data_IF_226435244411
#
_entry.id   IF_226435244411
#
_cell.length_a   1.000
_cell.length_b   1.000
_cell.length_c   1.000
_cell.angle_alpha   90.00
_cell.angle_beta   90.00
_cell.angle_gamma   90.00
#
_symmetry.space_group_name_H-M   'P 1'
#
loop_
_entity.id
_entity.type
_entity.pdbx_description
1 polymer ?
#
# COMPACT_ATOMS: atom_id res chain seq x y z
N UNK A 1 -19.94 -11.74 -13.02
CA UNK A 1 -18.75 -11.98 -12.35
C UNK A 1 -18.32 -11.07 -10.79
N UNK A 2 -17.60 -11.25 -10.18
CA UNK A 2 -18.02 -10.38 -9.27
C UNK A 2 -15.96 -10.15 -9.06
N UNK A 3 -15.78 -9.43 -8.95
CA UNK A 3 -14.46 -8.68 -9.24
C UNK A 3 -13.60 -9.15 -7.87
N UNK A 4 -12.66 -9.82 -7.98
CA UNK A 4 -11.89 -9.97 -6.96
C UNK A 4 -11.34 -8.74 -6.54
N UNK A 5 -10.69 -9.04 -5.31
CA UNK A 5 -10.03 -7.65 -4.51
C UNK A 5 -9.56 -8.50 -3.39
N UNK A 6 -8.32 -7.58 -2.50
CA UNK A 6 -7.76 -7.99 -1.57
C UNK A 6 -8.21 -6.74 -0.18
N UNK A 7 -7.90 -7.63 1.62
CA UNK A 7 -8.16 -6.33 2.00
C UNK A 7 -6.73 -6.52 2.96
N UNK A 8 -6.24 -5.19 3.36
CA UNK A 8 -5.53 -4.96 3.79
C UNK A 8 -5.96 -4.36 5.49
N UNK A 9 -5.84 -4.75 6.73
CA UNK A 9 -6.01 -5.32 8.12
C UNK A 9 -4.79 -4.77 8.40
N UNK A 10 -5.22 -3.29 9.21
CA UNK A 10 -4.24 -2.48 10.03
C UNK A 10 -4.57 -3.05 11.54
N UNK A 11 -3.64 -2.85 12.13
CA UNK A 11 -3.67 -3.26 14.04
C UNK A 11 -4.46 -1.90 14.71
N UNK A 12 -4.88 -1.17 13.98
CA UNK A 12 -6.14 -0.48 14.75
C UNK A 12 -7.70 -1.49 14.31
N UNK A 13 -7.55 -2.56 13.64
CA UNK A 13 -8.56 -3.28 13.07
C UNK A 13 -9.24 -2.54 11.94
N UNK A 14 -9.18 -1.09 11.54
CA UNK A 14 -9.21 -0.87 9.75
C UNK A 14 -9.04 -1.15 8.51
N UNK A 15 -9.66 -1.46 8.10
CA UNK A 15 -9.08 -2.03 6.85
C UNK A 15 -9.52 -1.42 5.25
N UNK A 16 -9.10 -1.48 4.73
CA UNK A 16 -8.44 -0.81 3.30
C UNK A 16 -8.91 -1.84 1.96
N UNK A 17 -9.70 -1.61 1.63
CA UNK A 17 -9.71 -2.99 -0.11
C UNK A 17 -9.44 -2.45 -0.94
N UNK A 18 -9.00 -2.77 -1.64
CA UNK A 18 -8.00 -2.91 -2.84
C UNK A 18 -8.39 -3.66 -4.17
N UNK A 19 -8.79 -3.18 -5.04
CA UNK A 19 -8.69 -3.72 -6.54
C UNK A 19 -7.67 -3.52 -7.24
N UNK A 20 -7.70 -4.40 -8.10
CA UNK A 20 -6.52 -4.71 -9.29
C UNK A 20 -6.54 -2.88 -10.59
N UNK A 21 -5.56 -2.32 -10.64
CA UNK A 21 -5.36 -1.65 -11.12
C UNK A 21 -5.65 0.10 -10.06
N UNK A 22 -5.49 -0.25 -8.78
CA UNK A 22 -5.62 0.67 -7.83
C UNK A 22 -4.11 1.43 -7.62
N UNK A 23 -4.17 2.33 -7.42
CA UNK A 23 -2.84 3.41 -7.70
C UNK A 23 -2.75 4.12 -6.25
N UNK A 24 -1.04 3.22 -5.81
CA UNK A 24 -0.90 4.16 -4.63
C UNK A 24 0.38 5.11 -4.67
N UNK A 25 0.52 5.16 -3.24
CA UNK A 25 1.68 7.05 -3.81
C UNK A 25 2.39 6.37 -2.41
N UNK A 26 3.97 5.43 -2.93
CA UNK A 26 4.57 5.15 -1.59
C UNK A 26 5.46 6.38 -0.69
N UNK A 27 5.58 6.86 0.26
CA UNK A 27 6.03 7.41 1.04
C UNK A 27 7.45 6.91 1.91
N UNK A 28 8.50 7.97 1.33
CA UNK A 28 9.75 7.18 2.46
C UNK A 28 10.02 8.36 3.29
N UNK A 29 10.70 8.29 4.13
CA UNK A 29 11.34 9.38 5.12
C UNK A 29 12.96 9.37 4.36
N UNK A 30 13.21 10.50 4.05
CA UNK A 30 14.79 10.63 3.92
C UNK A 30 15.70 11.40 4.68
N UNK A 31 17.12 10.77 5.43
CA UNK A 31 17.77 11.47 6.35
C UNK A 31 18.52 11.99 5.53
N UNK A 32 18.75 13.20 5.29
CA UNK A 32 19.99 13.96 4.62
C UNK A 32 20.57 15.17 5.72
N UNK A 33 22.05 15.11 5.39
CA UNK A 33 22.28 16.10 6.70
C UNK A 33 21.73 16.66 8.02
N UNK A 34 21.66 15.84 8.77
CA UNK A 34 20.23 15.94 9.97
C UNK A 34 19.17 16.14 9.69
N UNK A 35 18.39 16.64 8.73
CA UNK A 35 17.38 17.24 7.92
C UNK A 35 16.59 15.79 7.82
N UNK A 36 15.51 15.68 7.84
CA UNK A 36 14.58 14.69 6.98
C UNK A 36 13.52 15.84 6.50
N UNK A 37 12.97 14.98 5.27
CA UNK A 37 12.69 14.77 4.52
C UNK A 37 11.89 13.38 3.68
N UNK A 38 10.01 14.13 3.89
CA UNK A 38 9.38 13.20 2.71
C UNK A 38 9.72 12.68 1.28
N UNK A 39 9.87 11.58 0.48
CA UNK A 39 10.13 11.41 -0.23
C UNK A 39 9.18 10.44 -1.37
N UNK A 40 8.27 11.09 -1.99
CA UNK A 40 7.06 10.40 -2.48
C UNK A 40 7.67 9.96 -4.18
N UNK A 41 7.35 8.10 -3.87
CA UNK A 41 7.94 7.95 -5.22
C UNK A 41 6.72 8.38 -6.29
N UNK A 42 6.67 7.65 -7.56
CA UNK A 42 6.10 7.41 -8.98
C UNK A 42 4.86 6.43 -8.08
N UNK A 43 3.19 6.93 -8.68
CA UNK A 43 2.74 6.14 -8.09
C UNK A 43 2.82 4.14 -8.41
N UNK A 44 2.43 3.73 -7.48
CA UNK A 44 2.26 2.22 -7.92
C UNK A 44 1.01 2.02 -8.48
N UNK A 45 1.22 0.76 -9.31
CA UNK A 45 -0.13 0.37 -9.56
C UNK A 45 -0.47 -1.25 -9.35
N UNK A 46 -1.65 -1.42 -8.54
CA UNK A 46 -1.61 -2.88 -7.93
C UNK A 46 -1.57 -4.00 -8.99
N UNK A 47 -1.10 -5.09 -9.40
CA UNK A 47 -1.49 -5.78 -10.10
C UNK A 47 -1.77 -7.21 -9.51
N UNK A 48 -2.65 -8.15 -9.90
CA UNK A 48 -2.63 -9.39 -9.43
C UNK A 48 -2.18 -10.20 -10.26
N UNK A 49 -1.38 -11.40 -9.43
CA UNK A 49 -0.86 -12.61 -9.95
C UNK A 49 -1.41 -13.64 -10.27
N UNK A 50 -1.24 -14.44 -10.88
CA UNK A 50 -2.24 -15.72 -11.25
C UNK A 50 -2.53 -16.18 -10.41
N UNK A 51 -1.81 -17.21 -9.70
CA UNK A 51 -1.98 -17.87 -8.44
C UNK A 51 -2.60 -17.72 -7.16
N UNK A 52 -1.63 -16.62 -6.70
CA UNK A 52 -1.33 -15.81 -5.50
C UNK A 52 -2.24 -14.40 -5.66
N UNK A 53 -2.84 -13.77 -6.41
CA UNK A 53 -4.06 -13.02 -5.98
C UNK A 53 -2.73 -11.38 -6.11
N UNK A 54 -3.37 -10.78 -5.20
CA UNK A 54 -2.91 -9.81 -4.83
C UNK A 54 -1.59 -9.66 -3.79
N UNK A 55 -1.50 -10.49 -3.00
CA UNK A 55 -0.39 -10.42 -2.47
C UNK A 55 1.14 -10.25 -2.16
N UNK A 56 1.80 -10.42 -3.69
CA UNK A 56 3.01 -10.34 -4.74
C UNK A 56 3.01 -8.64 -4.61
N UNK A 57 1.95 -8.35 -4.93
CA UNK A 57 1.91 -7.38 -5.41
C UNK A 57 2.04 -5.69 -4.04
N UNK A 58 1.03 -6.07 -3.27
CA UNK A 58 0.88 -5.41 -1.84
C UNK A 58 2.20 -5.77 -1.05
N UNK A 59 2.31 -6.67 -0.94
CA UNK A 59 4.07 -7.25 -0.26
C UNK A 59 5.09 -6.23 -0.89
N UNK A 60 5.15 -6.41 -2.13
CA UNK A 60 5.96 -5.41 -2.57
C UNK A 60 5.92 -3.88 -2.26
N UNK A 61 4.54 -3.23 -2.11
CA UNK A 61 4.39 -2.08 -1.92
C UNK A 61 4.77 -1.67 -0.19
N UNK A 62 4.34 -2.53 0.44
CA UNK A 62 4.51 -2.07 1.83
C UNK A 62 5.69 -2.47 2.04
N UNK A 63 6.31 -3.70 1.80
CA UNK A 63 8.02 -3.83 1.80
C UNK A 63 9.02 -2.59 1.44
N UNK A 64 8.81 -2.01 0.61
CA UNK A 64 9.45 -0.62 -0.18
C UNK A 64 9.13 0.60 0.27
N UNK A 65 8.18 0.91 0.92
CA UNK A 65 7.79 2.22 1.33
C UNK A 65 7.50 1.96 2.92
N UNK A 66 7.82 2.84 3.70
CA UNK A 66 7.36 3.48 5.14
C UNK A 66 6.17 3.64 5.47
N UNK A 67 5.66 4.75 4.63
CA UNK A 67 4.20 4.79 4.40
C UNK A 67 3.85 4.80 2.93
N UNK A 68 2.21 4.75 2.45
CA UNK A 68 1.19 4.96 1.54
C UNK A 68 0.39 5.46 1.57
N UNK A 69 0.10 6.46 0.30
CA UNK A 69 -1.62 6.50 0.44
C UNK A 69 -2.17 6.20 -0.69
N UNK A 70 -3.22 6.52 -0.65
CA UNK A 70 -4.36 6.04 -2.08
C UNK A 70 -4.80 7.09 -2.81
N UNK A 71 -4.05 6.88 -4.58
CA UNK A 71 -4.12 7.86 -5.20
C UNK A 71 -5.56 8.91 -5.20
N UNK A 72 -6.62 8.32 -4.79
CA UNK A 72 -7.64 8.67 -4.80
C UNK A 72 -7.58 9.60 -3.33
N UNK A 73 -7.42 9.39 -2.28
CA UNK A 73 -7.31 10.41 -1.44
C UNK A 73 -6.05 10.68 -0.47
N UNK A 74 -5.20 11.27 -0.93
CA UNK A 74 -4.03 11.58 -0.29
C UNK A 74 -4.05 12.47 0.80
N UNK A 75 -5.24 12.69 1.35
CA UNK A 75 -4.88 13.29 2.26
C UNK A 75 -4.95 12.08 3.41
N UNK A 76 -5.23 10.86 3.16
CA UNK A 76 -5.15 10.50 4.08
C UNK A 76 -3.55 9.02 4.35
N UNK A 77 -2.60 9.27 5.12
CA UNK A 77 -1.78 8.53 5.00
C UNK A 77 -1.44 7.14 5.86
N UNK A 78 -0.95 5.79 5.47
CA UNK A 78 -1.11 4.79 5.87
C UNK A 78 0.26 4.53 6.55
N UNK A 79 0.46 3.94 7.58
CA UNK A 79 1.90 3.46 8.18
C UNK A 79 2.30 1.75 7.32
N UNK A 80 3.30 1.38 6.97
CA UNK A 80 3.36 0.07 6.24
C UNK A 80 3.88 -0.54 7.41
N UNK A 81 4.23 -0.24 8.57
CA UNK A 81 4.58 -1.28 9.72
C UNK A 81 2.94 -1.53 10.35
N UNK A 82 1.50 -0.87 10.00
CA UNK A 82 1.04 -1.10 11.17
C UNK A 82 -0.18 -2.11 9.93
N UNK A 83 0.56 -2.83 9.02
CA UNK A 83 -0.28 -3.62 8.18
C UNK A 83 -0.22 -5.47 9.05
N UNK A 84 -1.22 -5.83 9.38
CA UNK A 84 -0.98 -7.23 10.36
C UNK A 84 -1.28 -8.13 9.29
N UNK A 85 -1.83 -7.45 8.15
CA UNK A 85 -2.05 -9.39 6.91
C UNK A 85 -2.91 -8.31 6.30
N UNK A 86 -2.84 -9.14 4.59
CA UNK A 86 -3.37 -8.93 3.48
C UNK A 86 -4.20 -10.23 3.17
N UNK A 87 -5.32 -10.02 3.06
CA UNK A 87 -6.58 -11.13 2.29
C UNK A 87 -6.64 -10.81 1.23
N UNK A 88 -6.79 -12.21 0.33
CA UNK A 88 -7.30 -12.34 -1.15
C UNK A 88 -9.06 -12.39 -0.77
N UNK A 89 -9.48 -11.93 -1.32
CA UNK A 89 -11.43 -12.59 -1.40
C UNK A 89 -11.67 -12.77 -2.47
#
# INVERSE_FOLDING_TARGET
>A
MPKSYAVITFSNDEKLIVHEGDMFIPINLVDYKNEQYTSQREPYKVWKHTHVGFIPSLTELISSSQFFSTLENENIVYSSSAVVKITNI
#
